data_IF_515206837007
#
_entry.id   IF_515206837007
#
_cell.length_a   1.000
_cell.length_b   1.000
_cell.length_c   1.000
_cell.angle_alpha   90.00
_cell.angle_beta   90.00
_cell.angle_gamma   90.00
#
_symmetry.space_group_name_H-M   'P 1'
#
loop_
_entity.id
_entity.type
_entity.pdbx_description
1 polymer ?
#
# COMPACT_ATOMS: atom_id res chain seq x y z
N UNK A 1 -14.93 29.21 -21.53
CA UNK A 1 -14.26 27.97 -21.62
C UNK A 1 -13.58 27.27 -20.22
N UNK A 2 -13.78 26.14 -19.55
CA UNK A 2 -13.44 26.12 -18.00
C UNK A 2 -12.64 24.55 -18.73
N UNK A 3 -10.97 24.86 -19.27
CA UNK A 3 -9.76 23.59 -19.76
C UNK A 3 -10.40 22.89 -18.77
N UNK A 4 -11.15 21.69 -18.74
CA UNK A 4 -10.97 20.40 -17.87
C UNK A 4 -9.23 20.02 -17.55
N UNK A 5 -9.09 20.27 -16.47
CA UNK A 5 -7.75 19.68 -16.09
C UNK A 5 -7.58 18.54 -16.36
N UNK A 6 -6.36 18.02 -16.97
CA UNK A 6 -6.01 15.78 -17.37
C UNK A 6 -5.65 15.93 -15.43
N UNK A 7 -6.61 14.88 -15.59
CA UNK A 7 -5.75 13.88 -13.92
C UNK A 7 -4.35 13.27 -14.25
N UNK A 8 -3.17 13.91 -13.00
CA UNK A 8 -2.29 13.49 -13.06
C UNK A 8 -2.07 12.14 -12.94
N UNK A 9 -1.58 11.19 -13.28
CA UNK A 9 -1.10 10.07 -13.05
C UNK A 9 0.64 9.01 -12.91
N UNK A 10 0.49 9.10 -11.42
CA UNK A 10 1.93 8.31 -11.44
C UNK A 10 1.50 6.58 -11.35
N UNK A 11 2.78 6.16 -11.95
CA UNK A 11 2.49 4.78 -12.37
C UNK A 11 3.29 4.17 -11.13
N UNK A 12 2.85 3.10 -10.46
CA UNK A 12 3.84 2.35 -9.66
C UNK A 12 4.05 1.09 -10.40
N UNK A 13 5.36 0.78 -10.61
CA UNK A 13 5.53 -0.48 -10.95
C UNK A 13 6.61 -1.27 -10.03
N UNK A 14 6.21 -2.78 -10.18
CA UNK A 14 7.49 -3.26 -8.95
C UNK A 14 7.91 -4.86 -9.60
N UNK A 15 8.79 -5.00 -9.53
CA UNK A 15 9.80 -6.75 -9.19
C UNK A 15 8.58 -7.97 -8.03
N UNK A 16 8.21 -8.41 -9.16
CA UNK A 16 7.44 -9.83 -7.89
C UNK A 16 8.97 -9.90 -7.79
N UNK A 17 9.04 -10.67 -5.91
CA UNK A 17 10.37 -11.20 -5.51
C UNK A 17 9.82 -12.30 -5.10
N UNK A 18 8.58 -13.61 -5.21
CA UNK A 18 8.32 -14.50 -5.09
C UNK A 18 8.83 -15.29 -6.30
N UNK A 19 9.48 -16.24 -5.78
CA UNK A 19 9.14 -17.44 -7.20
C UNK A 19 8.14 -18.01 -7.72
N UNK A 20 7.30 -17.14 -8.80
CA UNK A 20 6.27 -17.35 -9.15
C UNK A 20 6.53 -18.38 -10.41
N UNK A 21 5.57 -19.50 -10.48
CA UNK A 21 6.04 -20.04 -11.59
C UNK A 21 6.15 -18.69 -13.28
N UNK A 22 7.07 -19.31 -14.59
CA UNK A 22 7.39 -18.04 -14.84
C UNK A 22 6.13 -17.38 -15.61
N UNK A 23 5.09 -18.35 -15.77
CA UNK A 23 3.96 -17.69 -16.56
C UNK A 23 2.93 -16.56 -15.54
N UNK A 24 3.33 -16.28 -14.47
CA UNK A 24 2.70 -15.34 -13.54
C UNK A 24 3.09 -14.06 -13.31
N UNK A 25 4.07 -13.50 -14.07
CA UNK A 25 5.44 -12.56 -14.41
C UNK A 25 5.09 -11.39 -14.89
N UNK A 26 4.60 -10.32 -14.44
CA UNK A 26 3.88 -9.26 -15.30
C UNK A 26 5.35 -8.46 -15.43
N UNK A 27 5.89 -8.42 -16.76
CA UNK A 27 7.26 -7.66 -16.48
C UNK A 27 6.95 -5.77 -16.32
N UNK A 28 7.52 -5.52 -15.87
CA UNK A 28 7.87 -3.95 -15.95
C UNK A 28 7.39 -3.09 -16.37
N UNK A 29 7.76 -3.53 -18.37
CA UNK A 29 7.15 -2.94 -19.29
C UNK A 29 5.29 -2.86 -19.35
N UNK A 30 4.84 -4.20 -19.40
CA UNK A 30 3.87 -4.41 -18.90
C UNK A 30 2.83 -3.88 -18.32
N UNK A 31 3.69 -3.61 -16.97
CA UNK A 31 2.94 -3.17 -15.75
C UNK A 31 2.98 -1.46 -16.21
N UNK A 32 3.74 -0.85 -16.95
CA UNK A 32 3.57 0.55 -17.48
C UNK A 32 2.74 0.28 -18.41
N UNK A 33 3.19 -0.04 -19.98
CA UNK A 33 2.11 -0.18 -20.45
C UNK A 33 0.42 0.00 -19.91
N UNK A 34 0.05 -1.69 -19.03
CA UNK A 34 -1.01 -1.26 -17.98
C UNK A 34 -1.66 0.17 -17.92
N UNK A 35 -0.52 0.69 -16.84
CA UNK A 35 -0.85 2.17 -16.49
C UNK A 35 -1.04 3.15 -17.16
N UNK A 36 -0.04 3.54 -18.40
CA UNK A 36 -0.74 4.27 -19.63
C UNK A 36 -1.83 4.20 -20.25
N UNK A 37 -2.43 2.93 -20.35
CA UNK A 37 -3.79 2.65 -20.95
C UNK A 37 -4.49 2.92 -20.33
N UNK A 38 -4.24 3.04 -19.13
CA UNK A 38 -5.25 3.43 -18.03
C UNK A 38 -5.60 4.64 -17.83
N UNK A 39 -4.43 5.87 -17.93
CA UNK A 39 -4.21 7.40 -17.59
C UNK A 39 -5.01 7.95 -19.26
N UNK A 40 -4.55 7.38 -20.34
CA UNK A 40 -5.12 8.00 -21.71
C UNK A 40 -7.16 7.23 -21.45
N UNK A 41 -6.96 5.98 -20.94
CA UNK A 41 -9.14 6.12 -20.70
C UNK A 41 -9.54 6.88 -19.54
N UNK A 42 -8.89 7.25 -19.04
CA UNK A 42 -9.75 8.73 -18.06
C UNK A 42 -9.15 9.95 -18.21
N UNK A 43 -8.84 9.99 -19.30
CA UNK A 43 -8.25 10.89 -20.26
C UNK A 43 -7.17 12.19 -19.43
N UNK A 44 -6.25 11.29 -18.58
CA UNK A 44 -5.18 11.54 -17.75
C UNK A 44 -3.85 11.99 -18.55
N UNK A 45 -2.84 12.13 -17.97
CA UNK A 45 -1.10 12.03 -18.41
C UNK A 45 -0.59 11.60 -17.48
N UNK A 46 0.35 10.72 -17.59
CA UNK A 46 1.32 10.30 -16.51
C UNK A 46 2.31 10.91 -16.38
N UNK A 47 2.43 11.55 -14.93
CA UNK A 47 3.39 12.66 -14.42
C UNK A 47 5.37 11.72 -13.75
N UNK A 48 4.83 10.63 -13.67
CA UNK A 48 5.91 10.21 -13.09
C UNK A 48 5.59 8.32 -13.18
N UNK A 49 6.84 7.68 -13.09
CA UNK A 49 6.73 6.26 -12.85
C UNK A 49 7.79 5.60 -12.09
N UNK A 50 7.34 5.34 -10.54
CA UNK A 50 8.11 4.94 -9.78
C UNK A 50 8.55 3.44 -10.13
N UNK A 51 9.35 2.92 -9.44
CA UNK A 51 9.53 1.59 -9.44
C UNK A 51 10.36 0.85 -8.01
N UNK A 52 9.43 -0.09 -7.69
CA UNK A 52 10.48 -0.69 -6.05
C UNK A 52 10.92 -1.62 -7.22
N UNK A 53 12.52 -1.71 -7.04
CA UNK A 53 13.28 -3.00 -7.34
C UNK A 53 13.24 -4.57 -6.37
N UNK A 54 11.92 -4.46 -5.55
CA UNK A 54 11.96 -5.59 -5.50
C UNK A 54 12.87 -6.27 -3.97
N UNK A 55 13.68 -5.23 -4.16
CA UNK A 55 14.74 -5.42 -2.91
C UNK A 55 13.92 -5.06 -1.22
N UNK A 56 12.38 -4.83 -1.27
CA UNK A 56 12.07 -4.70 0.35
C UNK A 56 11.25 -5.97 0.65
N UNK A 57 12.56 -6.83 1.00
CA UNK A 57 12.01 -8.64 1.89
C UNK A 57 12.05 -8.19 2.99
N UNK A 58 12.48 -7.26 3.88
CA UNK A 58 12.19 -7.01 5.28
C UNK A 58 11.33 -5.85 5.58
N UNK A 59 11.17 -5.21 5.18
CA UNK A 59 10.13 -3.88 5.08
C UNK A 59 8.69 -4.40 5.47
N UNK A 60 8.48 -3.58 6.32
CA UNK A 60 6.59 -3.71 7.17
C UNK A 60 6.26 -1.99 7.17
N UNK A 61 6.77 -1.50 7.61
CA UNK A 61 5.95 -0.20 7.83
C UNK A 61 6.76 1.12 6.54
N UNK A 62 6.23 2.15 6.60
CA UNK A 62 6.44 3.13 5.47
C UNK A 62 7.71 3.82 5.88
N UNK A 63 8.18 4.09 7.25
CA UNK A 63 9.33 4.79 7.70
C UNK A 63 10.13 3.60 7.08
N UNK A 64 10.47 2.92 7.13
CA UNK A 64 11.31 1.86 6.77
C UNK A 64 11.75 1.49 4.58
N UNK A 65 10.56 1.62 4.72
CA UNK A 65 10.30 1.70 3.03
C UNK A 65 10.90 3.01 2.24
N UNK A 66 10.63 4.17 3.36
CA UNK A 66 10.82 5.73 2.83
C UNK A 66 12.47 5.63 2.85
N UNK A 67 13.19 5.26 4.17
CA UNK A 67 14.69 5.04 4.24
C UNK A 67 15.17 4.16 3.35
N UNK A 68 14.58 2.92 2.90
CA UNK A 68 15.68 1.88 2.24
C UNK A 68 15.27 1.85 1.02
N UNK A 69 14.29 2.23 0.16
CA UNK A 69 13.62 2.50 -1.26
C UNK A 69 14.01 3.58 -1.91
N UNK A 70 14.04 3.56 -2.83
CA UNK A 70 13.77 5.38 -3.70
C UNK A 70 12.79 5.23 -3.78
N UNK A 71 11.74 4.97 -4.61
CA UNK A 71 10.50 4.96 -4.96
C UNK A 71 9.52 5.62 -3.93
N UNK A 72 9.21 5.03 -2.60
CA UNK A 72 8.59 5.11 -1.49
C UNK A 72 9.16 6.65 -1.37
N UNK A 73 10.32 7.08 -1.38
CA UNK A 73 11.06 8.92 -1.32
C UNK A 73 10.47 9.56 -2.06
N UNK A 74 10.31 9.09 -3.67
CA UNK A 74 9.95 10.13 -4.49
C UNK A 74 8.78 9.93 -4.27
N UNK A 75 7.67 9.17 -4.25
CA UNK A 75 6.32 8.96 -3.44
C UNK A 75 6.33 10.11 -2.33
N UNK A 76 6.54 9.82 -1.52
CA UNK A 76 6.35 11.23 -0.62
C UNK A 76 6.54 12.54 -0.74
N UNK A 77 7.51 13.19 -1.20
CA UNK A 77 8.44 14.10 -2.09
C UNK A 77 6.88 14.67 -3.25
N UNK A 78 6.15 13.68 -4.08
CA UNK A 78 4.91 13.79 -4.59
C UNK A 78 3.73 13.79 -3.57
N UNK A 79 3.71 13.23 -2.91
CA UNK A 79 2.47 13.49 -1.78
C UNK A 79 2.85 15.21 -1.57
N UNK A 80 3.90 15.71 -0.94
CA UNK A 80 4.32 16.71 -0.02
C UNK A 80 4.05 17.65 -1.18
N UNK A 81 4.23 17.81 -2.63
CA UNK A 81 4.08 18.69 -3.36
C UNK A 81 2.68 18.28 -4.04
N UNK A 82 1.87 17.39 -4.09
CA UNK A 82 0.07 17.40 -4.43
C UNK A 82 0.22 17.84 -5.79
N UNK A 83 1.43 17.06 -6.57
CA UNK A 83 1.41 17.55 -8.06
C UNK A 83 1.24 16.40 -8.89
N UNK A 84 0.28 15.51 -8.14
CA UNK A 84 -0.49 14.11 -9.03
C UNK A 84 -2.10 13.83 -8.03
N UNK A 85 -3.19 12.74 -8.88
CA UNK A 85 -4.18 12.86 -8.31
C UNK A 85 -4.24 11.31 -8.34
N UNK A 86 -4.01 10.74 -8.99
CA UNK A 86 -4.00 9.04 -9.16
C UNK A 86 -2.30 8.68 -8.87
N UNK A 87 -2.31 7.46 -7.94
CA UNK A 87 -1.49 6.61 -7.41
C UNK A 87 -1.80 5.01 -8.88
N UNK A 88 -1.66 4.74 -9.97
CA UNK A 88 -1.74 3.47 -10.29
C UNK A 88 -0.75 2.01 -9.77
N UNK A 89 -1.38 0.98 -9.85
CA UNK A 89 -0.63 0.28 -9.68
C UNK A 89 -1.18 -1.15 -10.33
N UNK A 90 -0.74 -2.14 -11.37
CA UNK A 90 -1.19 -3.09 -11.61
C UNK A 90 -2.18 -3.93 -10.48
N UNK A 91 -2.15 -4.51 -9.05
CA UNK A 91 -1.84 -5.23 -7.87
C UNK A 91 -1.54 -4.36 -6.57
N UNK A 92 -2.75 -4.19 -5.39
CA UNK A 92 -2.03 -3.80 -4.53
C UNK A 92 -1.19 -4.06 -4.10
N UNK A 93 -0.47 -5.52 -3.87
CA UNK A 93 0.79 -5.86 -3.55
C UNK A 93 2.12 -5.65 -3.92
N UNK A 94 1.94 -4.99 -5.20
CA UNK A 94 2.90 -4.18 -6.03
C UNK A 94 3.53 -2.76 -4.72
N UNK A 95 2.79 -2.25 -3.88
CA UNK A 95 2.65 -1.53 -3.61
C UNK A 95 3.69 -1.47 -2.14
N UNK A 96 3.71 -3.14 -2.00
CA UNK A 96 4.11 -3.71 -0.36
C UNK A 96 3.98 -4.67 -0.27
N UNK A 97 4.66 -5.49 0.65
CA UNK A 97 4.60 -7.10 0.75
C UNK A 97 3.71 -7.27 1.64
N UNK A 98 3.25 -6.25 2.79
CA UNK A 98 2.43 -6.59 4.15
C UNK A 98 1.45 -5.87 3.35
N UNK A 99 -0.17 -6.21 4.11
CA UNK A 99 -1.08 -5.21 4.26
C UNK A 99 -0.90 -3.85 4.77
N UNK A 100 -0.20 -4.25 6.14
CA UNK A 100 0.32 -3.21 7.01
C UNK A 100 1.10 -2.11 6.26
N UNK A 101 2.14 -2.07 5.06
CA UNK A 101 2.69 -1.21 4.18
C UNK A 101 1.42 -0.38 3.35
N UNK A 102 1.09 -1.47 2.41
CA UNK A 102 -0.32 -0.81 1.67
C UNK A 102 -1.16 -0.19 2.25
N UNK A 103 -1.77 -0.16 2.82
CA UNK A 103 -2.45 0.35 3.81
C UNK A 103 -1.64 1.97 4.15
N UNK A 104 -0.55 1.85 4.12
CA UNK A 104 0.35 3.16 4.74
C UNK A 104 0.16 3.79 3.39
N UNK A 105 0.27 3.09 2.49
CA UNK A 105 1.13 3.92 1.33
C UNK A 105 -0.32 4.44 0.53
N UNK A 106 -1.16 3.85 0.76
CA UNK A 106 -2.85 4.46 0.72
C UNK A 106 -3.31 5.49 1.35
N UNK A 107 -3.08 5.54 2.75
CA UNK A 107 -3.53 6.82 3.60
C UNK A 107 -3.12 7.93 3.09
N UNK A 108 -1.19 7.52 2.79
CA UNK A 108 -0.19 9.06 2.79
C UNK A 108 -0.84 9.50 1.60
N UNK A 109 -1.06 8.79 0.45
CA UNK A 109 -1.99 9.33 -0.94
C UNK A 109 -3.09 9.81 -0.63
N UNK A 110 -4.15 9.35 0.03
CA UNK A 110 -5.21 9.84 0.44
C UNK A 110 -4.96 11.24 1.36
N UNK A 111 -3.97 10.88 2.06
CA UNK A 111 -3.72 12.74 3.04
C UNK A 111 -3.06 13.71 1.84
N UNK A 112 -2.24 12.98 0.97
CA UNK A 112 -2.05 14.18 -0.28
C UNK A 112 -3.21 14.63 -0.89
N UNK A 113 -4.61 14.36 -1.01
CA UNK A 113 -5.59 14.62 -1.65
C UNK A 113 -5.69 13.82 -2.96
N UNK A 114 -5.07 12.73 -2.90
CA UNK A 114 -4.30 11.62 -4.27
C UNK A 114 -5.63 10.42 -4.14
N UNK A 115 -5.61 9.60 -4.98
CA UNK A 115 -6.11 8.60 -5.21
C UNK A 115 -5.38 7.55 -5.48
N UNK A 116 -5.60 6.08 -4.61
CA UNK A 116 -4.66 5.05 -5.25
C UNK A 116 -5.70 4.20 -5.96
N UNK A 117 -5.59 3.33 -6.90
CA UNK A 117 -6.14 3.15 -7.88
C UNK A 117 -5.45 1.26 -8.19
N UNK A 118 -6.04 0.27 -7.87
CA UNK A 118 -5.49 -1.08 -8.03
C UNK A 118 -6.51 -1.45 -9.48
N UNK A 119 -5.59 -1.97 -10.55
CA UNK A 119 -6.14 -2.16 -11.49
C UNK A 119 -7.37 -3.91 -11.72
N UNK A 120 -6.68 -4.59 -10.71
CA UNK A 120 -6.98 -5.67 -10.08
C UNK A 120 -8.26 -5.72 -9.52
N UNK A 121 -9.06 -4.75 -9.12
CA UNK A 121 -9.79 -4.19 -8.15
C UNK A 121 -10.57 -2.91 -8.21
N UNK A 122 -11.13 -2.54 -10.22
CA UNK A 122 -10.86 -1.19 -10.74
C UNK A 122 -12.33 -0.60 -9.81
N UNK A 123 -12.47 0.50 -9.91
CA UNK A 123 -13.53 1.68 -9.18
C UNK A 123 -13.60 2.69 -9.96
N UNK A 124 -14.81 3.56 -10.12
CA UNK A 124 -14.48 4.55 -10.30
C UNK A 124 -13.55 6.02 -10.00
N UNK A 125 -12.89 6.49 -10.12
CA UNK A 125 -12.11 7.46 -10.08
C UNK A 125 -13.41 8.67 -8.81
N UNK A 126 -12.67 9.18 -7.90
CA UNK A 126 -13.58 10.04 -6.53
C UNK A 126 -14.16 9.31 -6.27
N UNK A 127 -13.98 7.60 -6.41
CA UNK A 127 -14.93 6.90 -5.26
C UNK A 127 -14.48 5.94 -4.10
N UNK A 128 -13.07 6.11 -4.00
CA UNK A 128 -12.17 5.08 -3.56
C UNK A 128 -12.93 4.58 -2.40
N UNK A 129 -12.96 3.44 -2.29
CA UNK A 129 -13.06 2.69 -1.18
C UNK A 129 -11.82 1.80 -0.61
N UNK A 130 -10.83 1.79 -1.38
CA UNK A 130 -9.37 0.91 -1.10
C UNK A 130 -9.09 1.33 0.20
N UNK A 131 -8.73 3.03 0.40
CA UNK A 131 -7.87 3.39 1.63
C UNK A 131 -8.59 2.96 2.78
N UNK A 132 -10.12 3.08 2.68
CA UNK A 132 -10.93 2.33 4.13
C UNK A 132 -10.95 1.04 4.16
N UNK A 133 -10.97 -0.20 3.37
CA UNK A 133 -10.61 -1.19 3.18
C UNK A 133 -9.58 -1.37 3.43
N UNK A 134 -8.70 -0.74 3.52
CA UNK A 134 -7.27 -1.12 4.15
C UNK A 134 -6.68 -0.82 5.31
N UNK A 135 -7.36 0.30 6.09
CA UNK A 135 -7.41 0.66 6.93
C UNK A 135 -8.38 0.17 7.77
N UNK A 136 -9.18 -0.18 7.67
CA UNK A 136 -10.47 -1.42 8.50
C UNK A 136 -9.71 -2.77 8.82
N UNK A 137 -8.94 -2.98 8.16
CA UNK A 137 -8.73 -4.64 8.09
C UNK A 137 -6.63 -4.18 8.71
N UNK A 138 -6.08 -3.17 8.70
CA UNK A 138 -5.31 -3.17 9.62
C UNK A 138 -5.65 -2.91 11.19
N UNK A 139 -7.03 -1.66 11.34
CA UNK A 139 -7.24 -1.91 12.60
C UNK A 139 -7.92 -2.98 12.68
N UNK A 140 -8.69 -4.42 12.47
CA UNK A 140 -8.94 -5.40 12.95
C UNK A 140 -8.02 -6.36 13.12
N UNK A 141 -6.59 -6.17 12.86
CA UNK A 141 -5.54 -7.02 12.41
C UNK A 141 -4.93 -6.48 14.09
N UNK A 142 -4.48 -5.25 14.16
CA UNK A 142 -4.45 -4.64 15.59
C UNK A 142 -4.99 -5.21 16.90
N UNK A 143 -6.66 -4.98 16.46
CA UNK A 143 -7.02 -5.60 17.81
C UNK A 143 -7.01 -7.15 18.04
N UNK A 144 -6.82 -8.08 16.79
CA UNK A 144 -6.57 -9.17 17.27
C UNK A 144 -5.58 -9.37 18.20
N UNK A 145 -4.13 -8.75 17.79
CA UNK A 145 -2.64 -8.50 18.50
C UNK A 145 -2.48 -8.68 19.86
N UNK A 146 -3.37 -7.61 20.19
CA UNK A 146 -4.48 -6.43 21.67
C UNK A 146 -4.61 -7.87 22.33
N UNK A 147 -5.93 -8.58 21.64
CA UNK A 147 -6.39 -9.56 22.58
C UNK A 147 -5.11 -10.54 22.64
N UNK A 148 -4.71 -10.89 21.48
CA UNK A 148 -3.61 -12.43 21.55
C UNK A 148 -2.85 -11.67 23.13
N UNK A 149 -1.82 -10.48 22.96
CA UNK A 149 -0.92 -10.04 24.19
C UNK A 149 -1.89 -9.85 25.35
N UNK A 150 -3.17 -9.63 25.13
CA UNK A 150 -3.82 -9.49 26.67
C UNK A 150 -3.90 -11.06 27.30
N UNK A 151 -5.04 -11.75 26.66
CA UNK A 151 -4.77 -13.44 26.76
C UNK A 151 -3.46 -13.88 27.40
N UNK A 152 -2.15 -13.35 26.52
CA UNK A 152 -0.78 -14.24 26.93
C UNK A 152 -0.38 -13.66 28.62
N UNK A 153 -0.47 -12.22 28.64
CA UNK A 153 -0.61 -11.64 30.07
C UNK A 153 -1.58 -12.19 31.06
N UNK A 154 -2.76 -12.34 30.75
CA UNK A 154 -3.43 -13.15 31.68
C UNK A 154 -3.05 -14.65 32.06
N UNK A 155 -2.79 -15.33 31.38
CA UNK A 155 -2.06 -16.95 31.37
C UNK A 155 -1.02 -16.82 32.29
N UNK A 156 0.33 -15.75 31.93
CA UNK A 156 1.56 -15.23 32.86
C UNK A 156 1.26 -15.22 34.38
N UNK A 157 -0.07 -13.98 34.49
CA UNK A 157 -0.09 -13.99 35.90
C UNK A 157 -0.99 -14.51 36.63
N UNK A 158 -1.68 -15.63 35.89
CA UNK A 158 -2.32 -16.78 36.12
C UNK A 158 -1.39 -18.18 36.98
N UNK A 159 -0.24 -18.44 36.16
CA UNK A 159 0.77 -18.98 36.70
C UNK A 159 1.71 -18.68 37.48
N UNK A 160 1.80 -17.27 37.74
CA UNK A 160 2.52 -16.39 38.63
C UNK A 160 1.58 -16.62 40.25
N UNK A 161 0.74 -16.94 39.90
CA UNK A 161 -0.14 -16.69 41.10
C UNK A 161 0.06 -18.16 41.49
N UNK A 162 -0.85 -19.05 40.68
CA UNK A 162 -0.34 -20.76 41.27
C UNK A 162 0.49 -21.03 41.66
N UNK A 163 2.23 -20.76 40.99
CA UNK A 163 3.45 -20.86 40.90
C UNK A 163 3.46 -20.18 42.75
N UNK A 164 2.96 -18.87 43.17
CA UNK A 164 3.36 -18.48 44.36
C UNK A 164 2.12 -19.56 45.79
N UNK A 165 1.41 -19.97 45.28
CA UNK A 165 0.16 -21.16 46.16
C UNK A 165 -1.15 -19.73 46.22
N UNK A 166 -0.90 -18.85 45.68
CA UNK A 166 -2.12 -17.82 46.12
C UNK A 166 -3.60 -18.54 44.64
N UNK A 167 -4.42 -19.33 45.20
CA UNK A 167 -5.82 -19.75 44.89
C UNK A 167 -6.39 -18.91 44.78
N UNK A 168 -7.16 -18.93 43.54
CA UNK A 168 -8.30 -17.70 42.78
C UNK A 168 -9.62 -17.87 44.44
#
# INVERSE_FOLDING_TARGET
>A
MSETRKLRVILWRAVSSKPQAAADKVSLPEQERAGRDFADAVGGEVVDVLTDPGESRSVIFWQDAEREISAYRELREHCERGDFDVLHTLTSDRLGRTQALMAQVYAIVEQAGAEGYDASAPHTIGQSTIAHRYIAAIQSVQAEQEIVRLRARHRSGMRGRVLRGLHA
#
